data_IF_406590976208
#
_entry.id   IF_406590976208
#
_cell.length_a   1.000
_cell.length_b   1.000
_cell.length_c   1.000
_cell.angle_alpha   90.00
_cell.angle_beta   90.00
_cell.angle_gamma   90.00
#
_symmetry.space_group_name_H-M   'P 1'
#
loop_
_entity.id
_entity.type
_entity.pdbx_description
1 polymer ?
#
# COMPACT_ATOMS: atom_id res chain seq x y z
N UNK A 1 21.03 21.13 -19.34
CA UNK A 1 21.55 21.31 -17.94
C UNK A 1 22.04 20.70 -17.01
N UNK A 2 23.45 20.98 -16.51
CA UNK A 2 23.69 20.28 -15.32
C UNK A 2 23.54 20.82 -14.01
N UNK A 3 22.71 20.32 -13.07
CA UNK A 3 22.34 20.68 -12.01
C UNK A 3 23.66 20.75 -11.14
N UNK A 4 24.31 22.10 -10.84
CA UNK A 4 25.07 21.55 -9.66
C UNK A 4 24.59 20.72 -8.23
N UNK A 5 25.07 19.88 -7.70
CA UNK A 5 25.44 19.00 -6.64
C UNK A 5 25.92 20.14 -5.50
N UNK A 6 25.44 20.77 -4.87
CA UNK A 6 26.22 21.35 -3.70
C UNK A 6 26.17 20.62 -2.64
N UNK A 7 27.23 19.74 -2.91
CA UNK A 7 27.43 19.22 -1.11
C UNK A 7 28.36 20.38 0.04
N UNK A 8 27.77 20.37 0.64
CA UNK A 8 28.17 20.99 2.07
C UNK A 8 28.33 20.17 2.72
N UNK A 9 29.88 20.00 2.91
CA UNK A 9 30.97 19.17 3.53
C UNK A 9 30.88 19.62 5.09
N UNK A 10 30.18 19.34 5.79
CA UNK A 10 30.18 19.74 7.37
C UNK A 10 30.92 18.67 8.28
N UNK A 11 31.92 18.39 8.57
CA UNK A 11 32.56 17.57 9.62
C UNK A 11 32.40 15.83 9.51
N UNK A 12 34.00 15.04 8.79
CA UNK A 12 33.63 14.30 8.62
C UNK A 12 33.37 12.81 9.49
N UNK A 13 32.47 13.48 10.63
CA UNK A 13 32.09 12.57 11.51
C UNK A 13 30.61 12.23 11.94
N UNK A 14 29.45 13.23 11.44
CA UNK A 14 28.48 13.57 11.78
C UNK A 14 27.44 13.81 10.15
N UNK A 15 26.65 13.26 10.56
CA UNK A 15 25.72 13.95 9.57
C UNK A 15 25.94 14.51 7.91
N UNK A 16 25.77 13.54 6.90
CA UNK A 16 25.62 13.91 5.19
C UNK A 16 24.15 14.24 5.36
N UNK A 17 24.47 15.99 5.16
CA UNK A 17 23.13 16.60 4.36
C UNK A 17 22.76 16.40 3.15
N UNK A 18 22.01 15.70 2.48
CA UNK A 18 21.85 15.51 0.90
C UNK A 18 20.68 16.67 0.27
N UNK A 19 21.25 18.37 -0.18
CA UNK A 19 20.12 18.97 -0.76
C UNK A 19 20.73 18.41 -2.19
N UNK A 20 19.44 17.38 -2.68
CA UNK A 20 19.10 17.39 -4.14
C UNK A 20 17.99 18.15 -4.61
N UNK A 21 18.59 19.06 -5.96
CA UNK A 21 17.23 19.81 -6.91
C UNK A 21 17.26 18.43 -8.29
N UNK A 22 16.57 17.66 -7.92
CA UNK A 22 15.80 16.68 -9.19
C UNK A 22 14.38 17.61 -9.00
N UNK A 23 14.35 17.47 -10.92
CA UNK A 23 13.57 18.25 -12.52
C UNK A 23 12.93 19.50 -11.24
N UNK A 24 13.76 20.31 -10.84
CA UNK A 24 13.00 21.51 -10.45
C UNK A 24 12.48 21.43 -9.50
N UNK A 25 12.58 20.38 -8.44
CA UNK A 25 12.18 20.37 -7.07
C UNK A 25 12.52 20.27 -6.22
N UNK A 26 12.75 21.00 -4.81
CA UNK A 26 13.46 21.10 -3.54
C UNK A 26 12.82 19.77 -2.75
N UNK A 27 13.83 18.77 -2.65
CA UNK A 27 14.18 17.53 -1.47
C UNK A 27 14.80 18.35 -0.83
N UNK A 28 14.56 18.25 0.96
CA UNK A 28 15.45 18.63 2.23
C UNK A 28 15.21 17.44 2.49
N UNK A 29 16.42 16.91 2.85
CA UNK A 29 17.00 15.21 3.43
C UNK A 29 17.43 15.76 4.54
N UNK A 30 17.40 15.88 5.60
CA UNK A 30 17.73 15.57 7.20
C UNK A 30 18.25 14.39 7.40
N UNK A 31 19.33 13.99 8.05
CA UNK A 31 20.02 12.90 8.73
C UNK A 31 19.79 11.78 7.92
N UNK A 32 20.47 11.22 7.03
CA UNK A 32 21.32 10.32 6.69
C UNK A 32 21.94 9.49 7.59
N UNK A 33 21.70 9.17 8.48
CA UNK A 33 23.26 8.31 9.37
C UNK A 33 23.41 6.62 8.44
N UNK A 34 23.91 6.46 8.22
CA UNK A 34 24.90 5.59 7.47
C UNK A 34 25.22 4.50 8.84
N UNK A 35 24.98 3.14 8.97
CA UNK A 35 25.05 2.20 9.69
C UNK A 35 25.61 1.02 8.52
N UNK A 36 26.63 0.78 8.60
CA UNK A 36 27.25 -0.26 7.70
C UNK A 36 26.35 -1.75 8.04
N UNK A 37 25.64 -2.05 8.50
CA UNK A 37 24.44 -3.19 8.70
C UNK A 37 23.26 -2.63 8.33
N UNK A 38 22.22 -2.09 7.70
CA UNK A 38 21.33 -1.82 7.17
C UNK A 38 20.84 -3.42 6.41
N UNK A 39 19.75 -4.09 7.04
CA UNK A 39 19.41 -5.07 6.13
C UNK A 39 17.80 -5.19 5.57
N UNK A 40 17.39 -3.79 6.25
CA UNK A 40 15.70 -3.73 6.33
C UNK A 40 15.72 -2.17 6.14
N UNK A 41 15.03 -1.92 5.44
CA UNK A 41 14.40 -0.18 5.01
C UNK A 41 13.08 -0.23 5.21
N UNK A 42 12.67 0.69 6.20
CA UNK A 42 11.17 0.91 6.88
C UNK A 42 10.75 2.35 6.46
N UNK A 43 9.76 2.33 5.62
CA UNK A 43 9.06 3.13 4.67
C UNK A 43 8.00 4.20 5.71
N UNK A 44 7.92 5.01 5.97
CA UNK A 44 7.07 5.69 6.38
C UNK A 44 6.19 6.98 5.82
N UNK A 45 5.14 6.45 4.93
CA UNK A 45 5.19 8.18 3.83
C UNK A 45 4.08 8.68 4.35
N UNK A 46 4.08 10.40 4.58
CA UNK A 46 3.14 11.40 4.44
C UNK A 46 2.05 11.19 5.12
N UNK A 47 2.67 11.25 6.19
CA UNK A 47 1.45 11.74 7.66
C UNK A 47 1.27 13.06 7.91
N UNK A 48 -0.17 13.30 7.99
CA UNK A 48 -0.85 14.41 8.43
C UNK A 48 -1.07 14.17 10.22
N UNK A 49 -1.09 12.87 10.80
CA UNK A 49 -1.24 12.68 11.86
C UNK A 49 -0.15 12.04 13.05
N UNK A 50 0.38 13.28 13.18
CA UNK A 50 1.25 13.23 14.58
C UNK A 50 1.41 12.44 15.82
N UNK A 51 0.13 12.27 15.98
CA UNK A 51 -0.26 10.80 16.97
C UNK A 51 -0.24 9.73 16.51
N UNK A 52 -0.47 9.55 15.23
CA UNK A 52 -0.18 8.66 14.59
C UNK A 52 0.80 7.63 14.55
N UNK A 53 1.90 9.02 13.54
CA UNK A 53 3.40 9.32 13.01
C UNK A 53 3.93 8.50 14.87
N UNK A 54 3.66 9.20 15.96
CA UNK A 54 4.11 9.21 17.03
C UNK A 54 4.49 7.41 17.39
N UNK A 55 2.76 7.28 17.72
CA UNK A 55 3.07 5.78 18.04
C UNK A 55 3.38 4.38 17.39
N UNK A 56 3.70 4.37 15.57
CA UNK A 56 4.25 4.40 14.88
C UNK A 56 5.82 3.91 15.08
N UNK A 57 6.29 5.11 15.33
CA UNK A 57 8.06 5.38 15.30
C UNK A 57 7.63 4.59 16.99
N UNK A 58 7.49 4.51 17.78
CA UNK A 58 7.72 4.25 18.99
C UNK A 58 7.32 2.54 19.26
N UNK A 59 6.61 2.03 17.91
CA UNK A 59 6.31 0.46 17.99
C UNK A 59 7.53 0.15 16.89
N UNK A 60 7.92 0.41 16.14
CA UNK A 60 8.90 0.32 15.19
C UNK A 60 10.34 0.41 15.81
N UNK A 61 10.78 0.93 16.90
CA UNK A 61 11.92 1.29 17.34
C UNK A 61 11.97 0.22 18.36
N UNK A 62 11.01 -0.35 18.79
CA UNK A 62 10.63 -1.20 19.66
C UNK A 62 10.92 -2.87 19.41
N UNK A 63 11.12 -2.72 17.71
CA UNK A 63 11.07 -4.21 17.35
C UNK A 63 12.42 -5.02 17.65
N UNK A 64 12.93 -6.53 18.15
CA UNK A 64 13.31 -7.63 18.13
C UNK A 64 14.44 -7.25 16.72
N UNK A 65 14.30 -7.43 15.91
CA UNK A 65 15.19 -7.09 14.63
C UNK A 65 15.85 -5.59 14.61
N UNK A 66 16.94 -5.35 14.78
CA UNK A 66 17.90 -4.07 14.87
C UNK A 66 18.64 -3.61 13.85
N UNK A 67 18.96 -4.55 12.48
CA UNK A 67 19.69 -3.68 11.23
C UNK A 67 18.78 -3.69 10.15
N UNK A 68 18.13 -2.04 10.87
CA UNK A 68 17.14 -1.69 10.03
C UNK A 68 16.90 0.11 10.03
N UNK A 69 16.53 0.64 8.72
CA UNK A 69 16.12 1.75 8.40
C UNK A 69 15.19 2.44 8.82
N UNK A 70 14.92 3.56 9.69
CA UNK A 70 13.29 4.27 9.35
C UNK A 70 13.53 4.88 7.76
N UNK A 71 12.73 5.52 7.12
CA UNK A 71 12.80 6.47 6.25
C UNK A 71 11.35 7.13 6.40
N UNK A 72 11.31 8.46 7.03
CA UNK A 72 9.99 8.96 6.98
C UNK A 72 10.15 9.87 5.88
N UNK A 73 8.84 9.84 5.16
CA UNK A 73 8.31 10.98 3.87
C UNK A 73 7.65 12.01 4.47
N UNK A 74 8.00 13.63 4.41
CA UNK A 74 6.96 14.13 4.22
C UNK A 74 6.38 14.88 3.12
N UNK A 75 5.51 14.80 2.92
CA UNK A 75 4.81 15.94 1.67
C UNK A 75 3.69 16.94 2.23
N UNK A 76 3.88 17.54 3.58
CA UNK A 76 3.14 18.07 3.95
C UNK A 76 3.64 19.19 3.69
N UNK A 77 3.11 20.72 3.72
CA UNK A 77 3.37 22.02 3.46
C UNK A 77 3.73 22.26 5.24
N UNK A 78 3.67 21.39 6.32
CA UNK A 78 3.78 22.19 7.92
C UNK A 78 4.91 21.66 7.95
N UNK A 79 5.12 22.60 9.11
CA UNK A 79 6.77 22.34 9.47
C UNK A 79 6.47 20.99 10.84
N UNK A 80 5.20 20.65 10.94
CA UNK A 80 4.87 20.27 12.28
C UNK A 80 5.40 18.32 12.63
N UNK A 81 5.79 18.00 11.33
CA UNK A 81 6.15 16.81 10.76
C UNK A 81 7.56 16.84 11.35
N UNK A 82 8.02 17.78 10.94
CA UNK A 82 10.08 18.14 10.57
C UNK A 82 10.29 18.06 12.51
N UNK A 83 9.64 19.21 12.85
CA UNK A 83 9.51 19.44 14.66
C UNK A 83 9.98 18.47 15.09
N UNK A 84 8.60 17.94 14.85
CA UNK A 84 8.36 16.50 16.15
C UNK A 84 9.68 15.19 15.53
N UNK A 85 9.66 15.32 14.64
CA UNK A 85 11.06 14.02 14.02
C UNK A 85 12.82 14.95 14.51
N UNK A 86 12.54 15.65 15.05
CA UNK A 86 13.90 16.67 15.46
C UNK A 86 14.00 16.02 17.05
N UNK A 87 12.63 16.08 17.96
CA UNK A 87 13.07 15.25 19.10
C UNK A 87 13.43 14.05 18.85
N UNK A 88 13.93 13.03 17.90
CA UNK A 88 13.97 11.92 18.22
C UNK A 88 15.39 12.07 18.04
N UNK A 89 16.15 11.60 18.79
CA UNK A 89 17.57 11.29 18.84
C UNK A 89 18.24 9.14 18.36
N UNK A 90 17.67 8.62 17.32
CA UNK A 90 18.23 8.07 17.13
C UNK A 90 18.72 7.84 15.76
N UNK A 91 19.95 6.95 15.95
CA UNK A 91 20.66 6.89 14.60
C UNK A 91 19.80 5.88 13.16
N UNK A 92 18.72 5.42 13.22
CA UNK A 92 18.12 4.76 12.25
C UNK A 92 17.23 5.55 11.73
N UNK A 93 16.73 6.53 12.52
CA UNK A 93 15.67 7.39 11.59
C UNK A 93 16.42 8.64 10.63
N UNK A 94 15.63 8.53 9.35
CA UNK A 94 15.82 9.13 8.42
C UNK A 94 14.75 10.21 8.19
N UNK A 95 14.82 11.30 7.68
CA UNK A 95 13.75 12.53 7.72
C UNK A 95 13.82 13.14 6.29
N UNK A 96 12.75 12.60 4.97
CA UNK A 96 12.51 13.20 3.70
C UNK A 96 11.28 14.52 3.78
N UNK A 97 12.18 15.86 3.59
CA UNK A 97 10.46 16.49 3.30
C UNK A 97 10.66 16.50 1.60
N UNK A 98 9.65 16.77 1.11
CA UNK A 98 9.37 16.50 -0.39
C UNK A 98 7.70 17.05 -0.93
N UNK A 99 8.06 18.21 -0.90
CA UNK A 99 6.47 18.70 -2.19
C UNK A 99 5.73 18.47 -3.29
N UNK A 100 5.17 17.17 -3.15
CA UNK A 100 5.08 16.09 -4.34
C UNK A 100 3.58 16.30 -4.68
N UNK A 101 3.00 16.05 -3.45
CA UNK A 101 1.25 15.99 -3.34
C UNK A 101 1.03 14.33 -3.50
N UNK A 102 1.33 13.54 -3.18
CA UNK A 102 1.24 11.80 -3.57
C UNK A 102 1.41 11.03 -2.82
N UNK A 103 1.04 10.17 -2.04
CA UNK A 103 1.56 9.07 -1.11
C UNK A 103 2.86 8.51 -2.25
N UNK A 104 2.01 7.78 -3.13
CA UNK A 104 3.23 7.35 -4.55
C UNK A 104 4.15 7.60 -4.72
N UNK A 105 3.97 9.47 -4.42
CA UNK A 105 5.89 10.17 -4.87
C UNK A 105 6.96 10.14 -3.35
N UNK A 106 5.99 10.09 -2.15
CA UNK A 106 6.28 9.83 -1.37
C UNK A 106 6.92 8.76 -0.94
N UNK A 107 6.58 7.56 -1.21
CA UNK A 107 6.99 6.28 -1.20
C UNK A 107 8.33 5.72 -2.44
N UNK A 108 7.71 6.46 -3.33
CA UNK A 108 8.97 6.45 -4.72
C UNK A 108 10.31 6.86 -4.11
N UNK A 109 10.19 8.35 -3.41
CA UNK A 109 11.28 8.67 -2.84
C UNK A 109 11.99 7.97 -1.96
N UNK A 110 11.08 7.53 -1.54
CA UNK A 110 11.87 7.20 -0.14
C UNK A 110 12.89 5.52 -0.72
N UNK A 111 12.42 4.98 -1.91
CA UNK A 111 13.22 3.75 -2.20
C UNK A 111 14.23 4.14 -3.43
N UNK A 112 14.53 5.82 -3.63
CA UNK A 112 15.74 6.14 -3.89
C UNK A 112 16.49 6.05 -2.67
N UNK A 113 16.73 6.78 -1.90
CA UNK A 113 17.21 6.68 -0.69
C UNK A 113 17.55 5.03 0.40
N UNK A 114 16.84 4.59 0.13
CA UNK A 114 16.59 3.16 0.51
C UNK A 114 17.85 2.33 0.27
N UNK A 115 18.48 2.12 1.55
CA UNK A 115 19.93 1.32 2.13
C UNK A 115 19.48 -0.27 2.49
N UNK A 116 18.60 -0.93 2.32
CA UNK A 116 17.91 -1.84 3.16
C UNK A 116 18.23 -3.15 1.91
N UNK A 117 18.45 -4.40 2.12
CA UNK A 117 18.46 -4.75 0.80
C UNK A 117 17.14 -5.39 1.03
N UNK A 118 16.31 -5.28 2.00
CA UNK A 118 14.78 -5.43 1.56
C UNK A 118 13.80 -4.26 2.14
N UNK A 119 12.45 -4.12 1.63
CA UNK A 119 11.88 -2.65 1.99
C UNK A 119 10.40 -3.24 2.33
N UNK A 120 9.68 -2.67 3.54
CA UNK A 120 8.58 -2.91 3.68
C UNK A 120 8.17 -1.12 4.04
N UNK A 121 6.69 -1.54 3.64
CA UNK A 121 6.04 0.24 3.54
C UNK A 121 5.18 0.09 4.63
N UNK A 122 4.75 0.55 5.65
CA UNK A 122 3.92 0.91 6.82
C UNK A 122 2.68 2.05 6.53
N UNK A 123 1.24 1.69 7.58
CA UNK A 123 0.31 2.09 6.94
C UNK A 123 0.03 3.19 8.51
N UNK A 124 -0.77 3.80 8.68
CA UNK A 124 -1.06 4.37 9.88
C UNK A 124 -1.72 3.86 10.72
N UNK A 125 -2.88 2.97 9.88
CA UNK A 125 -3.63 2.67 11.11
C UNK A 125 -3.54 0.92 11.79
N UNK A 126 -1.89 0.99 12.27
CA UNK A 126 -1.42 -0.18 12.47
C UNK A 126 -1.22 -0.55 13.69
N UNK A 127 -0.74 -1.53 14.97
CA UNK A 127 0.16 -2.34 15.12
C UNK A 127 0.91 -3.25 15.10
N UNK A 128 2.33 -3.17 14.77
CA UNK A 128 3.54 -4.29 14.51
C UNK A 128 3.24 -5.13 15.92
N UNK A 129 3.44 -6.18 15.70
CA UNK A 129 4.00 -7.34 16.51
C UNK A 129 5.33 -6.61 16.88
N UNK A 130 6.15 -7.48 18.15
CA UNK A 130 7.48 -6.95 18.47
C UNK A 130 8.49 -7.50 17.86
N UNK A 131 8.18 -8.74 17.26
CA UNK A 131 9.14 -9.62 16.51
C UNK A 131 8.46 -9.51 14.85
N UNK A 132 7.49 -8.29 14.22
CA UNK A 132 7.43 -8.26 12.78
C UNK A 132 8.61 -8.28 11.84
N UNK A 133 9.65 -7.48 11.81
CA UNK A 133 10.68 -7.32 11.22
C UNK A 133 11.29 -8.93 11.14
N UNK A 134 11.70 -9.44 11.98
CA UNK A 134 12.22 -10.93 12.48
C UNK A 134 11.96 -11.77 11.76
N UNK A 135 10.46 -11.86 11.91
CA UNK A 135 9.39 -12.54 11.09
C UNK A 135 9.53 -12.73 9.64
N UNK A 136 9.55 -11.36 8.87
CA UNK A 136 9.28 -11.10 7.57
C UNK A 136 11.09 -11.00 7.35
N UNK A 137 11.89 -10.80 7.94
CA UNK A 137 13.69 -11.13 7.65
C UNK A 137 13.77 -12.45 7.64
N UNK A 138 13.78 -13.19 8.28
CA UNK A 138 13.48 -14.48 8.65
C UNK A 138 13.10 -15.63 7.52
N UNK A 139 11.96 -14.87 6.96
CA UNK A 139 11.23 -15.68 6.25
C UNK A 139 11.82 -15.21 4.56
N UNK A 140 12.30 -14.29 4.67
CA UNK A 140 12.86 -14.03 2.74
C UNK A 140 14.26 -14.50 3.10
N UNK A 141 14.96 -14.85 4.01
CA UNK A 141 16.31 -15.76 4.04
C UNK A 141 16.40 -16.85 3.81
N UNK A 142 15.45 -17.69 4.52
CA UNK A 142 14.95 -18.90 4.60
C UNK A 142 14.91 -19.26 3.18
N UNK A 143 14.37 -18.61 2.39
CA UNK A 143 12.94 -19.29 1.55
C UNK A 143 13.94 -18.85 0.32
N UNK A 144 14.86 -17.66 -0.06
CA UNK A 144 14.88 -16.91 -0.85
C UNK A 144 14.22 -16.46 -1.90
N UNK A 145 13.27 -15.30 -0.87
CA UNK A 145 11.83 -14.80 -1.78
C UNK A 145 12.42 -13.51 -2.62
N UNK A 146 11.30 -13.23 -3.60
CA UNK A 146 10.82 -12.14 -4.22
C UNK A 146 10.12 -10.63 -2.77
N UNK A 147 9.44 -11.62 -2.99
CA UNK A 147 8.54 -11.15 -1.38
C UNK A 147 7.96 -11.72 -0.57
N UNK A 148 8.03 -11.24 0.94
CA UNK A 148 7.58 -12.82 2.24
C UNK A 148 6.05 -11.46 2.17
N UNK A 149 5.09 -12.56 3.20
CA UNK A 149 4.18 -12.16 3.59
C UNK A 149 4.02 -12.50 4.95
N UNK A 150 3.10 -11.59 6.17
CA UNK A 150 2.80 -12.10 7.52
C UNK A 150 1.15 -11.73 6.97
N UNK A 151 0.77 -12.67 7.99
CA UNK A 151 -0.74 -12.47 8.44
C UNK A 151 -1.10 -11.38 8.99
N UNK A 152 -2.00 -10.61 8.57
CA UNK A 152 -2.48 -9.74 9.77
C UNK A 152 -3.85 -10.35 10.78
N UNK A 153 -3.48 -10.03 11.56
CA UNK A 153 -4.84 -10.55 12.62
C UNK A 153 -5.92 -10.56 12.06
N UNK A 154 -6.96 -11.54 12.22
CA UNK A 154 -8.14 -11.95 11.99
C UNK A 154 -8.29 -12.48 10.21
N UNK A 155 -7.06 -12.25 9.64
CA UNK A 155 -6.76 -12.84 8.45
C UNK A 155 -6.40 -14.45 8.52
N UNK A 156 -6.96 -15.14 7.07
CA UNK A 156 -6.58 -16.67 6.84
C UNK A 156 -5.06 -16.35 6.41
N UNK A 157 -4.36 -17.34 6.32
CA UNK A 157 -3.18 -18.20 5.63
C UNK A 157 -3.91 -18.63 4.26
N UNK A 158 -3.65 -17.94 3.14
CA UNK A 158 -4.06 -18.41 1.87
C UNK A 158 -3.99 -19.95 1.40
N UNK A 159 -2.36 -20.17 1.41
CA UNK A 159 -1.58 -20.86 0.77
C UNK A 159 -0.32 -21.77 1.69
N UNK A 160 -0.88 -22.00 3.37
CA UNK A 160 0.18 -22.39 3.95
C UNK A 160 1.31 -21.92 3.86
N UNK A 161 2.56 -22.29 4.33
CA UNK A 161 3.75 -21.45 4.18
C UNK A 161 4.83 -22.48 3.11
N UNK A 162 3.82 -22.33 1.72
CA UNK A 162 4.45 -22.86 0.46
C UNK A 162 4.96 -21.90 -0.46
N UNK A 163 6.05 -22.10 -1.04
CA UNK A 163 6.47 -21.17 -2.10
C UNK A 163 5.82 -21.28 -3.24
N UNK A 164 5.14 -19.97 -3.91
CA UNK A 164 4.79 -19.66 -4.71
C UNK A 164 4.93 -19.08 -6.18
N UNK A 165 5.06 -18.48 -7.13
CA UNK A 165 5.00 -17.29 -7.84
C UNK A 165 3.86 -16.64 -7.60
N UNK A 166 3.69 -15.00 -7.89
CA UNK A 166 3.03 -14.22 -7.35
C UNK A 166 1.76 -13.92 -7.95
N UNK A 167 1.70 -14.57 -9.09
CA UNK A 167 0.51 -15.04 -10.26
C UNK A 167 -0.32 -15.79 -9.16
N UNK A 168 0.26 -17.11 -8.60
CA UNK A 168 -0.67 -17.95 -8.27
C UNK A 168 -1.27 -17.26 -7.33
N UNK A 169 -0.19 -17.18 -6.14
CA UNK A 169 -0.78 -16.09 -4.90
C UNK A 169 -1.83 -14.88 -4.77
N UNK A 170 -2.26 -14.23 -5.94
CA UNK A 170 -2.84 -13.15 -6.29
C UNK A 170 -4.31 -13.83 -6.55
N UNK A 171 -3.78 -15.23 -7.40
CA UNK A 171 -5.38 -15.58 -7.94
C UNK A 171 -5.84 -16.02 -6.72
N UNK A 172 -5.32 -17.00 -5.54
CA UNK A 172 -6.01 -17.17 -4.50
C UNK A 172 -6.25 -16.71 -3.54
N UNK A 173 -5.61 -15.20 -3.16
CA UNK A 173 -6.04 -14.63 -2.37
C UNK A 173 -7.48 -13.54 -3.58
N UNK A 174 -7.30 -13.32 -4.82
CA UNK A 174 -8.63 -12.38 -4.70
C UNK A 174 -9.76 -13.31 -5.04
N UNK A 175 -9.74 -14.81 -5.06
CA UNK A 175 -11.07 -15.91 -4.59
C UNK A 175 -11.05 -16.66 -3.61
N UNK A 176 -10.35 -16.28 -2.26
CA UNK A 176 -10.88 -16.53 -1.11
C UNK A 176 -11.38 -15.15 -0.15
N UNK A 177 -10.72 -13.87 -0.41
CA UNK A 177 -11.04 -12.54 0.36
C UNK A 177 -12.20 -12.02 -0.54
N UNK A 178 -12.44 -11.61 -1.48
CA UNK A 178 -13.30 -11.31 -2.13
C UNK A 178 -13.29 -9.84 -2.16
N UNK A 179 -13.93 -8.87 -1.06
CA UNK A 179 -14.24 -7.73 -0.98
C UNK A 179 -13.57 -7.44 0.24
N UNK A 180 -12.88 -8.26 0.59
CA UNK A 180 -11.75 -8.01 1.82
C UNK A 180 -10.68 -7.92 1.81
N UNK A 181 -10.17 -8.17 0.59
CA UNK A 181 -8.55 -7.60 0.07
C UNK A 181 -7.64 -6.84 0.90
N UNK A 182 -6.60 -7.44 1.27
CA UNK A 182 -5.75 -6.78 2.05
C UNK A 182 -5.10 -5.92 1.08
N UNK A 183 -5.00 -4.88 0.73
CA UNK A 183 -4.86 -3.58 0.30
C UNK A 183 -3.23 -2.86 1.08
N UNK A 184 -2.84 -3.46 2.34
CA UNK A 184 -2.19 -2.95 3.31
C UNK A 184 -1.00 -3.25 2.91
N UNK A 185 0.02 -2.59 2.27
CA UNK A 185 2.09 -3.03 1.72
C UNK A 185 2.54 -3.60 3.13
N UNK A 186 2.02 -3.28 4.33
CA UNK A 186 2.43 -3.72 5.63
C UNK A 186 2.55 -5.39 5.98
N UNK A 187 1.87 -5.83 5.42
CA UNK A 187 1.64 -7.45 5.41
C UNK A 187 3.24 -8.07 4.30
N UNK A 188 3.52 -7.15 3.72
CA UNK A 188 4.62 -7.61 2.21
C UNK A 188 6.11 -6.63 3.27
N UNK A 189 7.45 -7.31 3.04
CA UNK A 189 8.91 -7.55 2.29
C UNK A 189 9.08 -7.76 1.45
N UNK A 190 9.38 -6.59 0.69
CA UNK A 190 10.29 -6.89 -0.79
C UNK A 190 11.43 -6.87 -0.54
N UNK A 191 12.26 -7.47 -1.52
CA UNK A 191 13.34 -7.83 -2.10
C UNK A 191 13.73 -6.49 -3.13
N UNK A 192 14.29 -5.38 -2.21
CA UNK A 192 14.51 -4.26 -3.13
C UNK A 192 15.75 -4.64 -4.32
N UNK A 193 16.42 -4.84 -4.53
CA UNK A 193 16.91 -5.90 -5.75
C UNK A 193 15.70 -6.42 -6.92
N UNK A 194 14.93 -6.98 -6.48
CA UNK A 194 13.57 -7.11 -7.38
C UNK A 194 13.40 -5.84 -7.67
N UNK A 195 12.76 -5.34 -7.08
CA UNK A 195 12.11 -3.71 -7.64
C UNK A 195 12.76 -2.85 -8.02
N UNK A 196 14.60 -2.97 -8.52
CA UNK A 196 15.04 -2.34 -8.87
C UNK A 196 15.12 -2.78 -10.34
N UNK A 197 15.41 -3.49 -10.35
CA UNK A 197 15.70 -4.65 -11.65
C UNK A 197 14.45 -4.74 -12.62
N UNK A 198 13.18 -4.48 -11.76
CA UNK A 198 12.40 -4.34 -12.78
C UNK A 198 11.52 -3.03 -12.75
N UNK A 199 11.94 -2.00 -12.28
CA UNK A 199 11.80 -0.80 -12.12
C UNK A 199 10.50 -0.73 -11.76
N UNK A 200 10.09 -1.07 -10.20
CA UNK A 200 8.84 -1.27 -9.75
C UNK A 200 8.91 -0.34 -8.55
N UNK A 201 7.74 0.57 -9.41
CA UNK A 201 7.23 2.11 -8.61
C UNK A 201 6.28 1.94 -8.25
N UNK A 202 5.51 2.71 -7.53
CA UNK A 202 4.38 3.56 -7.34
C UNK A 202 3.87 4.25 -8.59
N UNK A 203 2.51 4.26 -8.48
CA UNK A 203 2.16 4.89 -9.87
C UNK A 203 1.55 6.62 -9.27
N UNK A 204 2.13 7.61 -9.88
CA UNK A 204 2.05 8.98 -8.73
C UNK A 204 0.94 9.35 -9.30
N UNK A 205 0.17 9.17 -10.50
CA UNK A 205 -0.79 9.77 -10.66
C UNK A 205 -2.49 9.04 -10.37
N UNK A 206 -2.08 7.66 -9.40
CA UNK A 206 -3.28 7.64 -8.66
C UNK A 206 -3.68 8.16 -7.82
N UNK A 207 -4.67 8.72 -7.34
CA UNK A 207 -5.43 9.21 -6.26
C UNK A 207 -5.93 8.40 -4.95
N UNK A 208 -5.97 7.16 -5.26
CA UNK A 208 -6.28 5.97 -4.84
C UNK A 208 -6.11 4.31 -5.10
N UNK A 209 -5.97 3.59 -4.30
CA UNK A 209 -5.33 1.83 -4.64
C UNK A 209 -3.83 1.91 -4.92
N UNK A 210 -3.21 3.09 -4.70
CA UNK A 210 -1.93 2.45 -5.23
C UNK A 210 -1.21 1.74 -4.45
N UNK A 211 -1.52 1.45 -3.69
CA UNK A 211 -0.44 0.24 -2.77
C UNK A 211 -1.65 -1.03 -3.75
N UNK A 212 -2.97 -1.33 -3.69
CA UNK A 212 -3.35 -2.53 -4.67
C UNK A 212 -2.46 -2.21 -6.05
N UNK A 213 -2.49 -1.49 -6.48
CA UNK A 213 -2.24 -1.27 -7.70
C UNK A 213 0.01 -1.58 -8.21
N UNK A 214 0.21 -1.31 -7.08
CA UNK A 214 1.84 -1.68 -6.73
C UNK A 214 1.50 -2.69 -6.43
N UNK A 215 1.12 -3.73 -5.43
CA UNK A 215 0.68 -4.64 -5.03
C UNK A 215 0.54 -5.99 -6.59
N UNK A 216 -0.19 -5.69 -7.51
CA UNK A 216 -0.13 -6.19 -8.84
C UNK A 216 0.77 -6.10 -9.55
N UNK A 217 1.13 -4.95 -9.69
CA UNK A 217 2.53 -5.22 -9.95
C UNK A 217 3.66 -6.13 -9.80
N UNK A 218 3.71 -6.00 -8.62
CA UNK A 218 4.99 -6.27 -7.96
C UNK A 218 4.61 -8.15 -8.04
N UNK A 219 3.47 -8.76 -7.68
CA UNK A 219 2.99 -10.11 -7.64
C UNK A 219 3.20 -10.18 -9.26
N UNK A 220 2.67 -10.13 -10.13
CA UNK A 220 2.54 -10.58 -11.55
C UNK A 220 3.82 -10.91 -12.46
N UNK A 221 5.27 -10.41 -11.39
CA UNK A 221 6.67 -10.62 -11.87
C UNK A 221 7.05 -11.59 -10.64
N UNK A 222 6.78 -11.53 -9.43
CA UNK A 222 7.83 -12.06 -8.08
C UNK A 222 7.62 -13.60 -8.71
N UNK A 223 8.46 -13.99 -8.44
CA UNK A 223 8.37 -15.61 -8.76
C UNK A 223 8.60 -16.61 -8.00
N UNK A 224 8.93 -16.14 -6.72
CA UNK A 224 8.78 -16.25 -5.06
C UNK A 224 8.19 -15.73 -4.13
N UNK A 225 7.34 -15.98 -3.94
CA UNK A 225 6.19 -15.63 -2.99
C UNK A 225 5.71 -16.50 -1.58
N UNK A 226 6.03 -16.01 -0.67
CA UNK A 226 5.28 -17.18 0.18
C UNK A 226 4.79 -16.19 1.35
N UNK A 227 3.98 -16.29 2.40
CA UNK A 227 3.17 -16.53 3.50
C UNK A 227 3.47 -17.06 4.61
N UNK A 228 3.75 -16.66 5.67
CA UNK A 228 3.41 -17.15 6.80
C UNK A 228 2.54 -16.98 7.88
N UNK A 229 2.08 -18.18 8.45
CA UNK A 229 1.38 -18.21 9.68
C UNK A 229 0.96 -16.88 11.13
N UNK A 230 2.14 -16.33 10.73
CA UNK A 230 2.18 -15.38 11.82
C UNK A 230 1.46 -14.53 11.84
N UNK A 231 1.01 -13.72 13.03
CA UNK A 231 0.95 -12.24 12.66
C UNK A 231 1.05 -11.44 12.78
N UNK A 232 1.58 -10.76 11.74
CA UNK A 232 2.83 -9.40 12.34
C UNK A 232 2.27 -8.02 12.28
N UNK A 233 0.83 -7.59 12.18
CA UNK A 233 0.13 -6.89 13.04
C UNK A 233 -1.02 -6.83 13.52
N UNK A 234 -1.59 -5.73 13.87
CA UNK A 234 -3.33 -5.65 14.09
C UNK A 234 -3.24 -4.24 13.35
N UNK A 235 -4.70 -4.11 12.80
CA UNK A 235 -5.42 -3.22 12.04
C UNK A 235 -5.99 -2.47 13.24
N UNK A 236 -6.00 -1.35 13.19
CA UNK A 236 -7.20 -0.50 14.11
C UNK A 236 -8.02 -0.02 13.51
N UNK A 237 -8.68 -0.40 14.44
CA UNK A 237 -10.28 0.51 13.52
C UNK A 237 -10.11 1.92 13.71
N UNK A 238 -10.58 2.93 12.16
CA UNK A 238 -10.77 3.95 12.38
C UNK A 238 -12.08 4.76 12.81
N UNK A 239 -12.07 5.46 13.40
CA UNK A 239 -13.05 6.17 13.78
C UNK A 239 -13.87 6.74 12.47
N UNK A 240 -15.15 6.24 12.60
CA UNK A 240 -16.44 6.34 11.45
C UNK A 240 -16.84 7.87 11.57
N UNK A 241 -15.58 8.08 10.39
CA UNK A 241 -15.58 9.67 9.84
C UNK A 241 -17.78 10.02 9.47
N UNK A 242 -18.08 10.81 9.36
CA UNK A 242 -19.52 11.14 8.93
C UNK A 242 -18.97 11.58 7.43
N UNK A 243 -19.66 10.74 6.35
CA UNK A 243 -19.36 11.22 5.12
C UNK A 243 -19.97 11.97 4.74
N UNK A 244 -19.82 13.03 4.15
CA UNK A 244 -20.80 13.75 3.01
C UNK A 244 -20.86 13.66 1.86
N UNK A 245 -22.17 14.14 0.76
CA UNK A 245 -22.14 13.28 -0.83
C UNK A 245 -21.31 13.70 -1.19
N UNK A 246 -20.66 15.11 -1.19
CA UNK A 246 -19.27 15.39 -2.10
C UNK A 246 -17.80 14.51 -1.69
N UNK A 247 -17.28 14.19 -0.77
CA UNK A 247 -16.72 13.06 -0.15
C UNK A 247 -16.97 11.79 -0.56
N UNK A 248 -18.47 11.23 -0.85
CA UNK A 248 -18.58 9.86 -1.43
C UNK A 248 -18.11 10.11 -2.53
N UNK A 249 -19.00 10.96 -3.78
CA UNK A 249 -18.72 11.13 -4.84
C UNK A 249 -16.90 11.28 -5.52
N UNK A 250 -16.31 12.11 -4.41
CA UNK A 250 -14.41 12.42 -4.74
C UNK A 250 -13.87 10.73 -4.67
N UNK A 251 -14.61 9.99 -3.46
CA UNK A 251 -14.05 8.47 -3.48
C UNK A 251 -14.54 7.66 -4.37
N UNK A 252 -15.72 7.53 -4.89
CA UNK A 252 -16.49 6.80 -6.23
C UNK A 252 -15.30 7.68 -7.13
N UNK A 253 -15.15 8.77 -7.83
CA UNK A 253 -14.39 9.03 -9.05
C UNK A 253 -13.14 8.28 -8.99
N UNK A 254 -12.46 8.88 -7.95
CA UNK A 254 -11.29 7.69 -7.33
C UNK A 254 -10.62 6.67 -7.58
N UNK A 255 -11.95 5.69 -6.89
CA UNK A 255 -11.75 3.96 -7.27
C UNK A 255 -12.21 3.68 -8.46
N UNK A 256 -12.86 4.73 -9.29
CA UNK A 256 -13.10 4.17 -10.56
C UNK A 256 -12.34 4.67 -11.63
N UNK A 257 -11.27 5.47 -11.21
CA UNK A 257 -10.03 5.42 -12.35
C UNK A 257 -9.35 4.67 -11.77
N UNK A 258 -9.11 4.34 -10.33
CA UNK A 258 -8.29 3.13 -10.15
C UNK A 258 -8.49 2.07 -10.57
N UNK A 259 -9.87 1.95 -11.32
CA UNK A 259 -10.45 0.63 -11.36
C UNK A 259 -10.53 0.37 -13.22
N UNK A 260 -10.00 1.17 -13.65
CA UNK A 260 -9.91 1.54 -15.42
C UNK A 260 -8.35 1.50 -15.19
N UNK A 261 -7.24 1.76 -14.66
CA UNK A 261 -6.09 1.03 -14.86
C UNK A 261 -5.77 -0.23 -14.50
N UNK A 262 -6.74 -0.77 -13.91
CA UNK A 262 -6.29 -2.57 -13.60
C UNK A 262 -7.36 -3.07 -14.84
N UNK A 263 -8.06 -2.55 -15.52
CA UNK A 263 -8.59 -3.32 -16.56
C UNK A 263 -7.67 -2.93 -17.63
N UNK A 264 -7.09 -1.50 -17.43
CA UNK A 264 -5.47 -1.91 -18.94
C UNK A 264 -4.63 -2.54 -18.32
N UNK A 265 -4.41 -3.12 -17.01
CA UNK A 265 -3.53 -3.81 -16.82
C UNK A 265 -3.81 -5.62 -16.88
N UNK A 266 -4.82 -5.44 -16.62
CA UNK A 266 -5.29 -6.97 -16.73
C UNK A 266 -5.27 -7.63 -18.02
N UNK A 267 -5.03 -7.15 -19.22
CA UNK A 267 -5.37 -7.18 -20.60
C UNK A 267 -4.29 -8.35 -21.18
N UNK A 268 -4.63 -9.56 -21.30
CA UNK A 268 -3.74 -10.53 -21.91
C UNK A 268 -2.82 -11.21 -20.91
N UNK A 269 -3.40 -11.32 -19.74
CA UNK A 269 -2.64 -11.89 -18.25
C UNK A 269 -3.38 -13.24 -18.44
N UNK A 270 -2.96 -13.70 -18.24
CA UNK A 270 -3.32 -15.13 -17.50
C UNK A 270 -4.29 -15.63 -16.47
N UNK A 271 -4.40 -15.02 -16.11
CA UNK A 271 -5.48 -14.80 -14.29
C UNK A 271 -6.18 -12.91 -14.62
N UNK A 272 -6.52 -13.37 -15.89
CA UNK A 272 -7.54 -12.10 -16.34
C UNK A 272 -8.55 -12.07 -15.49
N UNK A 273 -9.31 -13.54 -15.15
CA UNK A 273 -10.40 -13.55 -14.87
C UNK A 273 -10.44 -13.28 -13.41
N UNK A 274 -9.62 -13.42 -12.43
CA UNK A 274 -9.22 -13.06 -11.18
C UNK A 274 -9.32 -11.47 -11.31
N UNK A 275 -8.88 -10.70 -11.67
CA UNK A 275 -8.95 -9.26 -12.37
C UNK A 275 -10.44 -8.74 -12.88
N UNK A 276 -11.17 -9.80 -13.28
CA UNK A 276 -12.10 -9.51 -13.58
C UNK A 276 -13.09 -8.92 -12.06
N UNK A 277 -13.26 -10.36 -10.93
CA UNK A 277 -13.63 -10.73 -10.32
C UNK A 277 -12.94 -9.47 -9.03
N UNK A 278 -11.86 -8.79 -9.29
CA UNK A 278 -11.28 -8.15 -8.37
C UNK A 278 -12.38 -6.44 -8.63
N UNK A 279 -11.82 -6.78 -9.96
CA UNK A 279 -12.83 -5.01 -10.50
C UNK A 279 -14.04 -4.89 -10.03
N UNK A 280 -15.07 -6.32 -10.24
CA UNK A 280 -16.39 -6.47 -8.82
C UNK A 280 -16.72 -5.84 -8.14
N UNK A 281 -15.30 -6.26 -7.31
CA UNK A 281 -15.19 -5.90 -5.48
C UNK A 281 -15.10 -4.80 -5.55
N UNK A 282 -14.33 -4.37 -6.09
CA UNK A 282 -14.05 -2.58 -5.90
C UNK A 282 -15.18 -1.82 -6.75
N UNK A 283 -15.88 -2.30 -7.43
CA UNK A 283 -17.06 -1.74 -7.90
C UNK A 283 -18.33 -1.68 -6.67
N UNK A 284 -18.53 -2.77 -6.12
CA UNK A 284 -19.14 -3.17 -4.92
C UNK A 284 -18.96 -2.49 -3.62
N UNK A 285 -17.57 -2.14 -3.83
CA UNK A 285 -17.62 -0.93 -2.82
C UNK A 285 -18.13 0.33 -2.53
N UNK A 286 -17.77 0.72 -4.06
CA UNK A 286 -18.30 2.28 -4.71
C UNK A 286 -19.92 1.69 -4.56
N UNK A 287 -20.71 1.02 -4.67
CA UNK A 287 -22.04 0.87 -4.54
C UNK A 287 -22.44 1.22 -3.03
N UNK A 288 -21.68 0.26 -1.69
CA UNK A 288 -22.22 0.32 -0.92
C UNK A 288 -21.48 1.56 -0.36
N UNK A 289 -20.89 2.47 -0.62
CA UNK A 289 -20.60 4.01 -0.10
C UNK A 289 -21.86 4.94 -0.43
N UNK A 290 -22.57 4.74 -1.39
CA UNK A 290 -23.87 5.13 -1.85
C UNK A 290 -25.30 4.44 -0.84
N UNK A 291 -25.21 4.75 0.09
CA UNK A 291 -26.44 4.43 1.10
C UNK A 291 -27.88 5.01 0.99
N UNK A 292 -27.67 5.77 0.00
CA UNK A 292 -29.22 6.81 -0.25
C UNK A 292 -29.58 6.90 -2.33
N UNK A 293 -30.16 6.50 -2.46
CA UNK A 293 -30.50 6.25 -3.95
C UNK A 293 -30.94 7.36 -4.24
N UNK A 294 -30.79 8.84 -4.09
CA UNK A 294 -31.23 9.78 -4.71
C UNK A 294 -30.31 10.14 -6.18
N UNK A 295 -29.41 9.19 -6.41
CA UNK A 295 -28.50 9.18 -7.69
C UNK A 295 -29.00 7.78 -8.55
N UNK A 296 -30.40 7.19 -8.53
CA UNK A 296 -29.98 6.40 -8.81
C UNK A 296 -30.24 5.73 -10.17
N UNK A 297 -30.31 6.55 -11.45
CA UNK A 297 -30.26 6.86 -12.45
C UNK A 297 -28.78 6.55 -12.80
N UNK A 298 -28.11 7.51 -12.24
CA UNK A 298 -26.38 7.88 -12.70
C UNK A 298 -25.94 6.06 -11.95
N UNK A 299 -26.20 5.23 -10.77
CA UNK A 299 -25.93 4.42 -10.48
C UNK A 299 -26.43 3.59 -11.18
N UNK A 300 -27.42 3.00 -11.52
CA UNK A 300 -27.99 2.05 -12.89
C UNK A 300 -27.72 2.52 -13.94
N UNK A 301 -27.13 3.13 -14.78
CA UNK A 301 -25.83 3.37 -15.84
C UNK A 301 -24.75 2.54 -15.76
N UNK A 302 -24.27 3.22 -14.53
CA UNK A 302 -22.73 2.47 -14.05
C UNK A 302 -23.00 1.32 -14.25
N UNK A 303 -24.06 0.36 -13.43
CA UNK A 303 -24.33 -0.91 -13.41
C UNK A 303 -23.89 -1.52 -14.63
N UNK A 304 -25.23 -1.36 -15.12
CA UNK A 304 -25.12 -1.55 -17.22
C UNK A 304 -23.73 -1.59 -17.56
N UNK A 305 -23.03 -0.25 -17.55
CA UNK A 305 -21.77 0.00 -18.04
C UNK A 305 -20.82 -1.29 -17.67
N UNK A 306 -20.79 -1.71 -16.27
CA UNK A 306 -19.31 -2.35 -15.97
C UNK A 306 -19.81 -3.97 -16.03
N UNK A 307 -21.41 -4.53 -16.60
CA UNK A 307 -22.05 -5.56 -16.84
C UNK A 307 -20.87 -7.03 -16.35
N UNK A 308 -19.89 -6.85 -17.35
CA UNK A 308 -18.95 -7.64 -17.11
C UNK A 308 -17.86 -8.30 -16.46
N UNK A 309 -17.97 -6.75 -15.29
CA UNK A 309 -17.20 -7.96 -14.26
C UNK A 309 -17.96 -8.69 -13.65
N UNK A 310 -19.47 -8.82 -13.50
CA UNK A 310 -20.55 -9.51 -12.92
C UNK A 310 -20.09 -11.40 -13.68
N UNK A 311 -19.47 -11.58 -15.12
CA UNK A 311 -19.94 -12.61 -15.79
C UNK A 311 -19.22 -13.94 -15.31
N UNK A 312 -18.28 -13.95 -14.30
CA UNK A 312 -17.36 -14.69 -13.71
C UNK A 312 -17.97 -15.06 -12.50
N UNK A 313 -18.89 -14.44 -11.30
CA UNK A 313 -19.36 -14.66 -10.66
C UNK A 313 -20.75 -15.59 -10.46
N UNK A 314 -21.29 -16.43 -9.01
CA UNK A 314 -22.51 -17.25 -9.18
C UNK A 314 -23.68 -16.49 -9.97
N UNK A 315 -24.34 -17.45 -10.47
CA UNK A 315 -25.75 -17.42 -10.97
C UNK A 315 -26.49 -16.41 -10.77
N UNK A 316 -26.78 -16.32 -9.08
CA UNK A 316 -27.33 -15.73 -8.32
C UNK A 316 -27.01 -14.02 -8.67
N UNK A 317 -26.11 -13.79 -9.06
CA UNK A 317 -25.63 -12.15 -8.87
C UNK A 317 -25.91 -11.77 -10.45
N UNK A 318 -25.61 -12.83 -11.46
CA UNK A 318 -25.97 -12.60 -13.04
C UNK A 318 -27.34 -12.73 -12.85
N UNK A 319 -28.19 -13.71 -12.39
CA UNK A 319 -29.69 -13.44 -12.33
C UNK A 319 -30.45 -11.42 -11.62
N UNK A 320 -29.67 -11.61 -10.42
CA UNK A 320 -30.02 -10.05 -9.41
C UNK A 320 -29.80 -9.24 -10.89
N UNK A 321 -28.43 -9.00 -11.02
CA UNK A 321 -28.23 -7.88 -11.91
C UNK A 321 -28.76 -7.61 -13.37
N UNK A 322 -29.21 -8.48 -13.78
CA UNK A 322 -30.07 -8.69 -15.15
C UNK A 322 -31.64 -8.19 -14.62
N UNK A 323 -31.96 -8.74 -13.62
CA UNK A 323 -33.57 -8.60 -13.19
C UNK A 323 -34.04 -7.00 -12.71
N UNK A 324 -33.10 -6.74 -11.89
CA UNK A 324 -33.08 -5.53 -11.38
C UNK A 324 -31.56 -4.80 -10.30
N UNK A 325 -31.02 -3.99 -11.20
CA UNK A 325 -29.58 -3.53 -10.04
C UNK A 325 -29.92 -2.73 -9.12
N UNK A 326 -31.28 -2.33 -8.97
CA UNK A 326 -31.46 -1.90 -7.34
C UNK A 326 -31.77 -2.91 -6.44
N UNK A 327 -32.50 -3.93 -6.65
CA UNK A 327 -32.76 -5.33 -6.03
C UNK A 327 -31.30 -5.92 -5.45
N UNK A 328 -30.42 -5.50 -6.66
CA UNK A 328 -29.03 -6.48 -6.35
C UNK A 328 -28.55 -5.48 -5.60
N UNK A 329 -28.59 -4.23 -5.51
CA UNK A 329 -27.93 -3.09 -4.48
C UNK A 329 -28.80 -3.16 -2.91
N UNK A 330 -30.04 -2.87 -2.97
CA UNK A 330 -30.60 -3.34 -1.74
C UNK A 330 -29.88 -4.69 -0.91
N UNK A 331 -30.02 -5.92 -1.93
CA UNK A 331 -29.64 -7.08 -1.26
C UNK A 331 -28.16 -6.87 -0.69
N UNK A 332 -27.36 -6.65 -1.23
CA UNK A 332 -25.60 -6.20 -0.64
C UNK A 332 -26.16 -5.27 0.84
N UNK A 333 -26.71 -4.19 0.46
CA UNK A 333 -26.60 -3.88 1.80
C UNK A 333 -27.10 -4.21 2.97
N UNK A 334 -28.41 -5.02 2.52
CA UNK A 334 -29.09 -5.76 3.90
C UNK A 334 -28.01 -7.05 3.87
N UNK A 335 -27.29 -7.27 3.49
CA UNK A 335 -25.79 -8.77 4.07
C UNK A 335 -25.21 -8.19 4.90
N UNK A 336 -24.60 -6.76 4.86
CA UNK A 336 -23.67 -6.29 5.43
C UNK A 336 -24.41 -5.89 6.70
N UNK A 337 -25.72 -6.18 7.14
CA UNK A 337 -26.21 -5.78 8.47
C UNK A 337 -27.13 -6.99 9.40
N UNK A 338 -26.54 -7.72 9.09
CA UNK A 338 -26.59 -9.08 9.93
C UNK A 338 -25.13 -9.69 10.15
#
# INVERSE_FOLDING_TARGET
YRGKIMTKTLDRTKDIFLDTMLLGKEILVKKIKTTNKTKVTVVIAAFRNITRLKSILENILKQSFQEFEIIVVDDSSSTEVEEFISTYDSSRLNYIKKQLGSNSSAKNCALEFAKGEYVVFLEENIRLKPDYIENLYGLVIDKSLDIAILTRDNYSNILGEEVVTGKKYLEEEIKQFKSDLDYNLTSCMFKKKFLDVYNLRFQEDMLSLENLYFKLKTFDIAGKVCQSSRVGYIELKEEKTVRNQAMIDASTRRIMLATEKIEEFKAGKSYENSLNLLCGYLFFDVLRMHDDMAGEEKLLELIKSKKNYFESDTFISKAMINMSPILFANYLNRKDRG
#
